data_IF_396246597071
#
_entry.id   IF_396246597071
#
_cell.length_a   1.000
_cell.length_b   1.000
_cell.length_c   1.000
_cell.angle_alpha   90.00
_cell.angle_beta   90.00
_cell.angle_gamma   90.00
#
_symmetry.space_group_name_H-M   'P 1'
#
loop_
_entity.id
_entity.type
_entity.pdbx_description
1 polymer ?
#
# COMPACT_ATOMS: atom_id res chain seq x y z
N UNK A 1 -8.08 53.86 -68.45
CA UNK A 1 -8.95 52.03 -67.86
C UNK A 1 -7.86 52.09 -66.34
N UNK A 2 -8.49 52.56 -64.91
CA UNK A 2 -9.90 51.99 -63.81
C UNK A 2 -9.28 50.68 -63.53
N UNK A 3 -8.72 50.53 -62.17
CA UNK A 3 -9.46 50.94 -61.17
C UNK A 3 -8.41 49.89 -60.04
N UNK A 4 -7.86 51.00 -58.83
CA UNK A 4 -8.08 50.64 -57.28
C UNK A 4 -8.62 49.46 -56.69
N UNK A 5 -8.06 49.17 -55.61
CA UNK A 5 -8.34 48.79 -54.79
C UNK A 5 -8.59 46.88 -54.46
N UNK A 6 -8.14 46.16 -53.31
CA UNK A 6 -8.48 45.86 -52.20
C UNK A 6 -7.65 45.50 -51.43
N UNK A 7 -7.46 45.41 -50.22
CA UNK A 7 -6.03 44.49 -48.83
C UNK A 7 -7.53 43.75 -48.26
N UNK A 8 -7.16 42.29 -48.10
CA UNK A 8 -8.09 41.17 -47.48
C UNK A 8 -6.64 40.03 -46.99
N UNK A 9 -6.62 40.50 -45.88
CA UNK A 9 -5.00 39.41 -44.74
C UNK A 9 -6.08 38.59 -44.44
N UNK A 10 -5.28 37.01 -44.71
CA UNK A 10 -5.89 36.04 -44.15
C UNK A 10 -4.85 35.09 -43.29
N UNK A 11 -4.82 35.91 -41.78
CA UNK A 11 -3.70 35.02 -40.96
C UNK A 11 -4.20 33.40 -40.67
N UNK A 12 -3.83 32.68 -41.85
CA UNK A 12 -4.26 31.17 -41.16
C UNK A 12 -3.08 31.08 -40.19
N UNK A 13 -3.00 31.65 -38.89
CA UNK A 13 -2.95 31.29 -37.41
C UNK A 13 -3.07 29.52 -37.65
N UNK A 14 -2.52 28.98 -37.97
CA UNK A 14 -2.53 27.67 -37.40
C UNK A 14 -2.23 27.24 -36.12
N UNK A 15 -3.60 27.41 -35.45
CA UNK A 15 -3.73 26.48 -34.00
C UNK A 15 -3.62 25.18 -33.76
N UNK A 16 -2.37 24.55 -34.10
CA UNK A 16 -1.96 23.30 -33.09
C UNK A 16 -2.41 23.47 -32.02
N UNK A 17 -3.71 23.18 -32.04
CA UNK A 17 -4.29 22.72 -30.82
C UNK A 17 -3.60 21.19 -30.36
N UNK A 18 -2.37 21.32 -29.88
CA UNK A 18 -1.83 20.47 -28.92
C UNK A 18 -2.45 19.78 -28.07
N UNK A 19 -3.67 19.40 -28.30
CA UNK A 19 -4.43 18.34 -27.34
C UNK A 19 -3.31 17.24 -27.03
N UNK A 20 -2.79 17.64 -25.49
CA UNK A 20 -1.91 16.89 -24.94
C UNK A 20 -2.48 15.67 -24.83
N UNK A 21 -1.66 14.58 -25.24
CA UNK A 21 -2.34 13.41 -24.97
C UNK A 21 -2.84 13.00 -23.08
N UNK A 22 -3.99 12.62 -22.67
CA UNK A 22 -4.90 12.82 -21.83
C UNK A 22 -4.08 11.49 -20.67
N UNK A 23 -2.93 10.97 -21.37
CA UNK A 23 -1.68 9.05 -21.01
C UNK A 23 -0.58 9.80 -21.07
N UNK A 24 0.18 10.92 -21.30
CA UNK A 24 1.13 11.18 -21.49
C UNK A 24 1.92 11.96 -19.92
N UNK A 25 3.19 11.44 -19.75
CA UNK A 25 3.96 12.23 -19.06
C UNK A 25 4.52 13.28 -18.54
N UNK A 26 3.98 13.99 -17.50
CA UNK A 26 4.31 15.26 -17.24
C UNK A 26 5.98 15.90 -16.74
N UNK A 27 6.71 15.10 -17.10
CA UNK A 27 7.66 14.76 -16.42
C UNK A 27 8.78 16.10 -17.54
N UNK A 28 9.33 16.86 -17.36
CA UNK A 28 10.24 17.80 -18.08
C UNK A 28 9.47 19.27 -18.44
N UNK A 29 8.13 19.12 -18.41
CA UNK A 29 7.72 20.33 -18.86
C UNK A 29 7.72 21.84 -17.74
N UNK A 30 7.82 22.84 -18.30
CA UNK A 30 8.08 23.86 -17.75
C UNK A 30 6.81 24.43 -16.44
N UNK A 31 6.84 25.29 -15.71
CA UNK A 31 6.03 25.55 -14.31
C UNK A 31 4.87 25.92 -15.14
N UNK A 32 5.24 27.00 -16.54
CA UNK A 32 3.59 27.43 -16.88
C UNK A 32 3.35 26.56 -18.11
N UNK A 33 3.85 25.16 -18.14
CA UNK A 33 3.49 24.13 -18.98
C UNK A 33 2.26 23.17 -17.88
N UNK A 34 3.22 23.03 -17.05
CA UNK A 34 2.10 22.40 -16.03
C UNK A 34 1.02 23.24 -15.10
N UNK A 35 1.00 24.42 -15.62
CA UNK A 35 -0.38 25.47 -14.91
C UNK A 35 -1.20 25.53 -15.73
N UNK A 36 -0.74 25.05 -17.06
CA UNK A 36 -1.82 25.07 -18.73
C UNK A 36 -2.71 23.38 -18.13
N UNK A 37 -1.92 22.29 -18.35
CA UNK A 37 -2.22 20.75 -18.02
C UNK A 37 -2.64 20.32 -17.27
N UNK A 38 -2.28 21.15 -15.81
CA UNK A 38 -2.73 20.83 -14.81
C UNK A 38 -4.49 20.24 -14.52
N UNK A 39 -5.36 22.14 -14.79
CA UNK A 39 -6.31 22.14 -14.83
C UNK A 39 -7.38 21.06 -16.09
N UNK A 40 -6.89 20.60 -17.28
CA UNK A 40 -6.85 19.67 -17.90
C UNK A 40 -7.10 17.99 -17.18
N UNK A 41 -6.57 17.78 -16.50
CA UNK A 41 -6.41 16.73 -15.89
C UNK A 41 -8.14 17.02 -15.08
N UNK A 42 -8.33 15.49 -14.90
CA UNK A 42 -9.72 15.32 -13.93
C UNK A 42 -9.24 15.13 -12.33
N UNK A 43 -8.67 16.46 -11.86
CA UNK A 43 -8.20 16.57 -10.76
C UNK A 43 -8.95 16.29 -10.03
N UNK A 44 -9.44 15.41 -8.88
CA UNK A 44 -10.57 14.67 -7.84
C UNK A 44 -9.31 15.83 -6.34
N UNK A 45 -10.00 16.63 -5.76
CA UNK A 45 -10.29 16.99 -4.66
C UNK A 45 -10.23 15.52 -3.47
N UNK A 46 -9.87 15.55 -2.57
CA UNK A 46 -9.27 13.97 -1.70
C UNK A 46 -10.67 14.33 -1.10
N UNK A 47 -12.02 13.26 -1.07
CA UNK A 47 -12.67 13.34 0.09
C UNK A 47 -12.45 12.98 1.36
N UNK A 48 -13.02 12.95 2.44
CA UNK A 48 -12.74 12.60 3.44
C UNK A 48 -12.47 11.16 3.86
N UNK A 49 -12.07 10.83 4.70
CA UNK A 49 -12.02 9.12 4.71
C UNK A 49 -13.15 8.55 5.63
N UNK A 50 -13.89 7.49 5.24
CA UNK A 50 -15.44 6.88 5.48
C UNK A 50 -14.93 6.65 7.02
N UNK A 51 -15.81 6.55 7.49
CA UNK A 51 -15.70 6.41 9.22
C UNK A 51 -15.82 4.72 9.25
N UNK A 52 -15.73 5.05 11.10
CA UNK A 52 -15.88 3.40 11.32
C UNK A 52 -17.42 3.03 10.78
N UNK A 53 -17.07 1.63 10.88
CA UNK A 53 -18.63 0.59 10.83
C UNK A 53 -19.20 1.13 11.49
N UNK A 54 -20.64 1.39 11.65
CA UNK A 54 -21.77 0.89 12.66
C UNK A 54 -21.94 -0.88 13.21
N UNK A 55 -22.04 -1.66 12.65
CA UNK A 55 -22.05 -2.53 13.07
C UNK A 55 -20.39 -3.52 12.69
N UNK A 56 -20.02 -4.05 13.59
CA UNK A 56 -18.38 -4.47 13.97
C UNK A 56 -18.50 -6.11 14.04
N UNK A 57 -19.94 -6.63 14.34
CA UNK A 57 -20.04 -7.85 14.24
C UNK A 57 -19.82 -8.96 13.08
N UNK A 58 -19.25 -9.95 13.26
CA UNK A 58 -19.23 -11.17 12.26
C UNK A 58 -20.37 -11.40 11.37
N UNK A 59 -20.04 -11.52 9.97
CA UNK A 59 -21.33 -11.88 9.53
C UNK A 59 -20.76 -12.22 8.24
N UNK A 60 -20.75 -12.73 7.49
CA UNK A 60 -21.00 -13.75 5.96
C UNK A 60 -20.22 -12.69 5.31
N UNK A 61 -19.15 -12.72 4.57
CA UNK A 61 -18.54 -11.81 3.40
C UNK A 61 -18.24 -12.55 2.16
N UNK A 62 -17.93 -13.89 2.25
CA UNK A 62 -18.25 -14.78 1.03
C UNK A 62 -19.54 -14.77 0.66
N UNK A 63 -20.59 -14.07 -0.10
CA UNK A 63 -22.23 -14.14 -0.32
C UNK A 63 -22.08 -13.93 -1.58
N UNK A 64 -23.23 -14.48 -2.25
CA UNK A 64 -23.72 -13.80 -3.11
C UNK A 64 -23.55 -12.57 -3.57
N UNK A 65 -23.30 -11.85 -3.12
CA UNK A 65 -23.21 -9.74 -3.77
C UNK A 65 -21.27 -9.83 -3.94
N UNK A 66 -20.77 -10.66 -3.15
CA UNK A 66 -19.11 -10.77 -3.27
C UNK A 66 -18.71 -12.10 -3.74
N UNK A 67 -19.39 -12.46 -4.76
CA UNK A 67 -18.33 -14.14 -5.69
C UNK A 67 -16.90 -13.82 -5.41
N UNK A 68 -16.29 -14.73 -5.48
CA UNK A 68 -15.36 -15.23 -6.32
C UNK A 68 -15.31 -14.92 -7.60
N UNK A 69 -14.21 -14.02 -8.22
CA UNK A 69 -14.18 -14.39 -9.98
C UNK A 69 -12.53 -14.61 -10.02
N UNK A 70 -12.31 -15.30 -10.92
CA UNK A 70 -11.05 -15.02 -11.41
C UNK A 70 -10.62 -14.21 -11.96
N UNK A 71 -9.14 -13.55 -11.52
CA UNK A 71 -8.28 -12.60 -12.55
C UNK A 71 -8.37 -12.56 -13.82
N UNK A 72 -8.79 -11.62 -14.79
CA UNK A 72 -8.82 -11.02 -16.05
C UNK A 72 -7.36 -10.15 -16.57
N UNK A 73 -7.04 -10.81 -17.99
CA UNK A 73 -6.35 -9.96 -18.21
C UNK A 73 -6.88 -8.02 -18.08
N UNK A 74 -5.62 -8.14 -17.71
CA UNK A 74 -5.38 -6.57 -17.33
C UNK A 74 -5.85 -6.11 -16.10
N UNK A 75 -6.25 -7.09 -14.96
CA UNK A 75 -6.38 -6.42 -13.93
C UNK A 75 -5.62 -6.68 -12.67
N UNK A 76 -5.00 -5.72 -12.15
CA UNK A 76 -3.99 -5.86 -11.12
C UNK A 76 -4.43 -6.63 -10.14
N UNK A 77 -3.61 -7.26 -9.48
CA UNK A 77 -3.12 -7.84 -7.82
C UNK A 77 -1.29 -7.38 -7.85
N UNK A 78 -1.10 -7.35 -6.65
CA UNK A 78 0.25 -7.00 -5.78
C UNK A 78 0.76 -7.90 -5.04
N UNK A 79 1.44 -7.24 -3.88
CA UNK A 79 2.12 -8.03 -3.22
C UNK A 79 1.06 -8.32 -1.69
N UNK A 80 0.05 -7.79 -1.37
CA UNK A 80 -1.03 -7.87 0.04
C UNK A 80 -2.15 -8.60 -1.00
N UNK A 81 -2.16 -9.51 -0.15
CA UNK A 81 -3.05 -10.70 -0.47
C UNK A 81 -4.64 -10.58 -0.06
N UNK A 82 -4.46 -9.38 1.11
CA UNK A 82 -5.72 -8.83 1.57
C UNK A 82 -6.84 -8.49 0.47
N UNK A 83 -6.04 -7.07 -0.55
CA UNK A 83 -6.17 -6.27 -1.30
C UNK A 83 -6.75 -7.20 -2.24
N UNK A 84 -5.79 -8.06 -2.72
CA UNK A 84 -5.74 -8.74 -3.90
C UNK A 84 -7.39 -9.73 -3.95
N UNK A 85 -7.38 -10.45 -2.94
CA UNK A 85 -8.49 -11.05 -1.89
C UNK A 85 -10.23 -10.28 -2.32
N UNK A 86 -10.15 -8.98 -1.68
CA UNK A 86 -11.26 -8.51 -1.61
C UNK A 86 -11.56 -7.67 -3.37
N UNK A 87 -10.63 -7.19 -4.28
CA UNK A 87 -10.94 -7.23 -5.51
C UNK A 87 -11.16 -8.44 -6.29
N UNK A 88 -10.57 -9.52 -5.72
CA UNK A 88 -11.28 -10.98 -6.35
C UNK A 88 -12.72 -11.56 -6.17
N UNK A 89 -13.31 -10.95 -4.55
CA UNK A 89 -14.39 -10.65 -4.18
C UNK A 89 -15.41 -9.18 -5.23
N UNK A 90 -14.82 -8.78 -5.64
CA UNK A 90 -15.51 -7.36 -5.81
C UNK A 90 -15.97 -6.07 -4.82
N UNK A 91 -15.52 -6.68 -3.23
CA UNK A 91 -14.95 -5.52 -2.19
C UNK A 91 -14.43 -3.99 -3.19
N UNK A 92 -13.11 -4.38 -3.63
CA UNK A 92 -12.56 -3.58 -4.58
C UNK A 92 -13.24 -3.64 -6.13
N UNK A 93 -13.10 -2.54 -6.83
CA UNK A 93 -13.09 -2.32 -8.02
C UNK A 93 -12.34 -4.13 -8.41
N UNK A 94 -12.40 -4.67 -9.35
CA UNK A 94 -11.90 -6.06 -9.62
C UNK A 94 -10.77 -6.10 -10.53
N UNK A 95 -10.68 -4.53 -11.43
CA UNK A 95 -9.03 -4.29 -12.06
C UNK A 95 -8.10 -4.24 -11.54
N UNK A 96 -8.33 -3.84 -9.82
CA UNK A 96 -7.15 -3.52 -8.86
C UNK A 96 -7.06 -1.92 -8.70
N UNK A 97 -7.48 -0.95 -9.62
CA UNK A 97 -7.67 0.13 -9.19
C UNK A 97 -8.55 0.71 -8.42
N UNK A 98 -7.93 1.21 -7.21
CA UNK A 98 -8.98 2.09 -6.45
C UNK A 98 -8.91 3.27 -5.77
N UNK A 99 -9.99 4.26 -4.97
CA UNK A 99 -9.45 4.98 -4.19
C UNK A 99 -9.43 4.66 -3.13
N UNK A 100 -8.85 5.39 -1.75
CA UNK A 100 -8.33 5.44 -0.67
C UNK A 100 -9.54 5.13 0.38
N UNK A 101 -10.64 5.66 0.08
CA UNK A 101 -11.81 5.57 0.31
C UNK A 101 -12.30 4.14 -0.16
N UNK A 102 -11.98 3.53 -1.26
CA UNK A 102 -12.39 2.14 -1.57
C UNK A 102 -12.34 1.55 -0.84
N UNK A 103 -10.63 1.11 -0.76
CA UNK A 103 -9.91 0.46 0.28
C UNK A 103 -10.09 0.68 1.54
N UNK A 104 -10.24 1.27 2.21
CA UNK A 104 -10.54 1.77 3.45
C UNK A 104 -12.39 0.82 3.73
N UNK A 105 -13.15 1.18 2.88
CA UNK A 105 -14.75 0.93 2.32
C UNK A 105 -14.00 -0.88 2.68
N UNK A 106 -13.45 -1.68 2.03
CA UNK A 106 -13.51 -3.19 1.80
C UNK A 106 -13.13 -3.63 2.80
N UNK A 107 -11.33 -3.04 3.18
CA UNK A 107 -10.89 -3.52 4.19
C UNK A 107 -11.56 -3.85 6.02
N UNK A 108 -12.67 -2.91 6.15
CA UNK A 108 -13.38 -2.51 7.14
C UNK A 108 -14.71 -3.72 7.08
N UNK A 109 -15.58 -3.50 5.76
CA UNK A 109 -16.69 -3.99 5.30
C UNK A 109 -16.14 -5.97 4.84
N UNK A 110 -15.32 -6.35 4.23
CA UNK A 110 -15.02 -7.17 4.08
C UNK A 110 -14.13 -8.15 5.12
N UNK A 111 -13.00 -7.46 6.10
CA UNK A 111 -12.11 -8.31 7.02
C UNK A 111 -12.74 -7.53 8.08
N UNK A 112 -13.72 -6.92 8.42
CA UNK A 112 -13.18 -5.99 9.87
C UNK A 112 -11.96 -5.80 10.46
N UNK A 113 -11.26 -4.58 9.52
CA UNK A 113 -10.28 -3.87 9.69
C UNK A 113 -10.73 -2.83 10.77
N UNK A 114 -10.01 -2.18 11.94
CA UNK A 114 -10.55 -1.16 12.58
C UNK A 114 -10.12 0.22 11.40
N UNK A 115 -11.00 1.39 12.15
CA UNK A 115 -11.11 2.66 10.90
C UNK A 115 -9.35 3.16 10.92
N UNK A 116 -9.13 3.53 12.31
CA UNK A 116 -7.82 3.85 12.35
C UNK A 116 -6.60 3.58 11.65
N UNK A 117 -6.14 1.45 11.72
CA UNK A 117 -5.58 1.00 11.24
C UNK A 117 -5.85 1.06 9.67
N UNK A 118 -7.34 0.79 9.07
CA UNK A 118 -7.67 1.39 7.88
C UNK A 118 -6.66 2.37 7.38
N UNK A 119 -7.39 3.46 7.70
CA UNK A 119 -6.98 4.52 7.08
C UNK A 119 -6.09 5.23 7.31
N UNK A 120 -4.64 4.62 8.45
CA UNK A 120 -3.41 4.82 8.80
C UNK A 120 -2.35 4.20 7.50
N UNK A 121 -2.71 2.96 7.42
CA UNK A 121 -2.31 2.03 6.24
C UNK A 121 -2.49 2.72 4.96
N UNK A 122 -4.14 2.48 4.25
CA UNK A 122 -4.25 3.21 2.87
C UNK A 122 -3.68 4.79 2.76
N UNK A 123 -3.84 5.50 4.11
CA UNK A 123 -2.79 6.50 3.36
C UNK A 123 -1.43 7.13 2.81
N UNK A 124 -0.70 5.88 3.95
CA UNK A 124 0.82 5.82 4.33
C UNK A 124 0.85 4.81 2.38
N UNK A 125 0.12 4.27 2.18
CA UNK A 125 0.15 3.38 0.52
C UNK A 125 -0.14 4.50 -0.03
N UNK A 126 -1.03 5.40 -0.32
CA UNK A 126 -1.49 6.24 -1.35
C UNK A 126 -0.79 7.59 -1.59
N UNK A 127 0.13 7.62 -0.31
CA UNK A 127 1.03 8.95 -0.47
C UNK A 127 1.74 8.76 -1.34
N UNK A 128 2.46 7.39 -1.46
CA UNK A 128 3.92 7.04 -2.11
C UNK A 128 4.18 6.40 -3.17
N UNK A 129 2.66 5.72 -3.61
CA UNK A 129 2.36 4.91 -4.46
C UNK A 129 1.22 4.98 -5.45
N UNK A 130 0.15 6.00 -4.91
CA UNK A 130 -0.86 6.72 -5.64
C UNK A 130 -0.64 7.52 -6.15
N UNK A 131 -1.87 8.04 -7.15
CA UNK A 131 -1.80 9.40 -8.34
C UNK A 131 -2.83 10.27 -7.26
N UNK A 132 -1.90 11.17 -6.50
CA UNK A 132 -2.29 12.22 -5.82
C UNK A 132 -3.73 13.17 -6.75
N UNK A 133 -3.18 13.39 -7.95
CA UNK A 133 -4.58 14.33 -8.81
C UNK A 133 -5.51 13.56 -9.03
N UNK A 134 -5.34 12.23 -8.99
CA UNK A 134 -6.38 11.38 -10.01
C UNK A 134 -6.98 10.82 -8.60
N UNK A 135 -6.82 10.58 -7.35
CA UNK A 135 -7.18 9.98 -6.29
C UNK A 135 -7.35 8.72 -6.53
N UNK A 136 -6.13 7.91 -7.36
CA UNK A 136 -6.12 6.56 -8.23
C UNK A 136 -5.08 5.61 -7.48
N UNK A 137 -5.32 4.62 -6.90
CA UNK A 137 -3.97 3.40 -6.77
C UNK A 137 -4.40 2.12 -7.43
N UNK A 138 -2.82 1.50 -7.66
CA UNK A 138 -3.19 0.52 -8.29
C UNK A 138 -2.79 -0.54 -7.39
N UNK A 139 -3.59 -1.95 -7.01
CA UNK A 139 -3.28 -2.58 -5.67
C UNK A 139 -1.78 -3.83 -6.27
N UNK A 140 -1.18 -3.42 -7.76
CA UNK A 140 -0.36 -4.11 -7.83
C UNK A 140 0.88 -2.69 -8.29
N UNK A 141 1.63 -3.71 -9.72
CA UNK A 141 2.02 -2.50 -10.59
C UNK A 141 1.83 -1.24 -10.98
N UNK A 142 2.40 -0.41 -11.61
CA UNK A 142 2.48 0.89 -11.94
C UNK A 142 1.17 0.46 -13.46
N UNK A 143 0.46 1.92 -13.22
CA UNK A 143 -0.62 0.82 -14.23
C UNK A 143 -1.21 2.88 -14.94
N UNK A 144 -1.10 2.74 -16.08
CA UNK A 144 -1.89 4.07 -16.83
C UNK A 144 -3.10 4.33 -16.50
N UNK A 145 -3.91 3.95 -16.13
CA UNK A 145 -5.09 4.25 -15.19
C UNK A 145 -5.92 4.75 -14.23
N UNK A 146 -4.45 4.91 -13.32
CA UNK A 146 -4.24 6.34 -12.44
C UNK A 146 -4.15 7.54 -12.93
N UNK A 147 -3.61 7.27 -14.43
CA UNK A 147 -3.57 9.30 -14.91
C UNK A 147 -2.35 9.32 -15.00
N UNK A 148 -1.91 10.58 -15.70
CA UNK A 148 -0.88 10.83 -15.40
C UNK A 148 0.03 10.99 -14.53
N UNK A 149 1.49 10.55 -14.48
CA UNK A 149 2.06 11.25 -13.84
C UNK A 149 2.61 12.21 -13.03
N UNK A 150 2.68 12.62 -11.70
CA UNK A 150 3.30 14.02 -11.24
C UNK A 150 4.78 14.07 -12.50
N UNK A 151 5.21 14.92 -12.00
CA UNK A 151 6.44 15.09 -12.13
C UNK A 151 7.77 14.40 -10.82
N UNK A 152 8.57 13.97 -11.59
CA UNK A 152 10.18 13.11 -11.16
C UNK A 152 10.45 14.08 -9.69
N UNK A 153 10.93 13.68 -9.01
CA UNK A 153 10.79 12.11 -8.61
C UNK A 153 9.42 10.93 -7.81
N UNK A 154 8.57 11.90 -8.07
CA UNK A 154 7.28 10.85 -7.61
C UNK A 154 7.10 9.99 -8.68
N UNK A 155 7.03 8.14 -8.03
CA UNK A 155 6.72 7.29 -8.55
C UNK A 155 5.72 6.64 -9.27
N UNK A 156 4.56 7.09 -8.52
CA UNK A 156 3.23 6.75 -8.88
C UNK A 156 2.74 5.19 -9.50
N UNK A 157 3.65 4.46 -8.87
CA UNK A 157 3.90 2.73 -9.33
C UNK A 157 3.15 1.90 -8.78
N UNK A 158 2.25 2.06 -8.25
CA UNK A 158 1.16 0.77 -7.08
C UNK A 158 1.98 0.48 -5.93
N UNK A 159 1.54 -0.30 -5.55
CA UNK A 159 1.93 -1.64 -4.40
C UNK A 159 3.00 -2.30 -5.02
N UNK A 160 3.26 -2.89 -6.24
CA UNK A 160 4.49 -3.40 -6.10
C UNK A 160 6.16 -1.91 -6.22
N UNK A 161 5.54 -1.64 -5.72
CA UNK A 161 7.24 -0.45 -5.99
C UNK A 161 7.65 -0.65 -4.63
N UNK A 162 8.72 -1.14 -5.33
CA UNK A 162 9.98 -1.08 -4.03
C UNK A 162 10.40 -0.33 -3.02
N UNK A 163 10.77 -0.47 -1.72
CA UNK A 163 11.15 0.49 -0.54
C UNK A 163 10.71 1.70 -0.43
N UNK A 164 9.05 1.69 -0.68
CA UNK A 164 8.36 3.15 0.11
C UNK A 164 6.99 2.48 0.95
N UNK A 165 6.95 1.76 0.24
CA UNK A 165 5.76 0.89 1.41
C UNK A 165 6.22 -0.77 1.18
N UNK A 166 5.93 -1.72 -0.32
CA UNK A 166 6.46 -2.90 -0.21
C UNK A 166 8.45 -2.63 0.09
N UNK A 167 8.40 -4.02 0.58
CA UNK A 167 9.94 -4.20 0.63
C UNK A 167 10.43 -5.52 1.23
N UNK A 168 11.49 -5.96 1.36
CA UNK A 168 12.12 -7.13 1.81
C UNK A 168 11.71 -8.15 2.81
N UNK A 169 12.01 -9.46 2.64
CA UNK A 169 11.54 -10.47 3.78
C UNK A 169 10.12 -10.92 3.88
N UNK A 170 9.59 -10.46 2.78
CA UNK A 170 8.14 -11.07 2.33
C UNK A 170 7.44 -11.95 3.04
N UNK A 171 6.46 -12.64 3.33
CA UNK A 171 6.40 -13.73 3.96
C UNK A 171 6.21 -14.95 2.68
N UNK A 172 5.56 -14.56 1.51
CA UNK A 172 5.35 -15.25 0.70
C UNK A 172 5.60 -15.01 -1.32
N UNK A 173 6.35 -13.64 -0.88
CA UNK A 173 6.69 -12.73 -1.99
C UNK A 173 8.05 -12.54 -1.96
N UNK A 174 9.20 -12.53 -3.16
CA UNK A 174 10.86 -12.64 -2.97
C UNK A 174 10.82 -11.07 -2.38
N UNK A 175 11.95 -10.75 -2.22
CA UNK A 175 12.68 -9.69 -2.37
C UNK A 175 12.88 -8.86 -3.37
N UNK A 176 12.78 -7.91 -4.15
CA UNK A 176 12.82 -7.34 -5.20
C UNK A 176 14.05 -7.40 -5.75
N UNK A 177 14.98 -7.53 -5.30
CA UNK A 177 16.68 -7.81 -5.70
C UNK A 177 16.47 -9.36 -6.75
N UNK A 178 16.08 -9.97 -6.47
CA UNK A 178 15.34 -11.20 -7.26
C UNK A 178 14.52 -11.18 -8.51
N UNK A 179 14.14 -9.94 -8.98
CA UNK A 179 13.42 -9.44 -9.58
C UNK A 179 11.68 -9.64 -9.43
N UNK A 180 11.40 -10.36 -8.47
CA UNK A 180 9.56 -10.04 -8.44
C UNK A 180 9.41 -10.47 -6.40
N UNK A 181 9.01 -9.00 -6.69
CA UNK A 181 8.34 -8.95 -5.12
C UNK A 181 6.71 -8.73 -5.12
N UNK A 182 6.13 -9.52 -5.59
CA UNK A 182 4.51 -8.71 -5.58
C UNK A 182 4.12 -10.57 -6.03
N UNK A 183 4.54 -11.41 -7.05
CA UNK A 183 3.95 -12.90 -6.99
C UNK A 183 4.18 -13.76 -5.89
N UNK A 184 2.66 -14.37 -5.61
CA UNK A 184 3.33 -15.52 -4.75
C UNK A 184 4.49 -16.28 -5.36
N UNK A 185 5.27 -17.02 -3.90
CA UNK A 185 5.97 -17.68 -4.54
C UNK A 185 5.86 -19.33 -3.77
N UNK A 186 5.65 -19.84 -4.20
CA UNK A 186 5.36 -21.32 -4.03
C UNK A 186 6.84 -21.74 -2.33
N UNK A 187 7.68 -21.91 -3.02
CA UNK A 187 9.09 -22.57 -2.17
C UNK A 187 9.09 -21.26 -0.73
N UNK A 188 8.10 -20.08 -0.92
CA UNK A 188 8.22 -19.40 0.27
C UNK A 188 7.24 -19.94 1.42
N UNK A 189 5.90 -20.56 0.35
CA UNK A 189 5.14 -21.09 1.35
C UNK A 189 4.91 -22.13 1.53
N UNK A 190 6.05 -23.31 1.13
CA UNK A 190 6.40 -24.27 1.59
C UNK A 190 7.08 -23.98 3.26
N UNK A 191 8.09 -23.15 2.88
CA UNK A 191 8.76 -22.98 4.11
C UNK A 191 7.72 -22.03 5.06
N UNK A 192 6.12 -21.76 4.74
CA UNK A 192 5.49 -21.46 5.68
C UNK A 192 4.68 -22.63 6.53
N UNK A 193 4.22 -23.10 5.18
CA UNK A 193 3.69 -24.31 5.38
C UNK A 193 4.55 -25.40 6.90
N UNK A 194 6.10 -25.12 6.27
CA UNK A 194 6.88 -26.14 7.13
C UNK A 194 7.03 -25.65 9.08
N UNK A 195 6.91 -24.16 8.59
CA UNK A 195 7.12 -23.36 10.24
C UNK A 195 5.64 -23.85 10.55
N UNK A 196 4.53 -23.40 10.02
CA UNK A 196 3.35 -23.72 10.71
C UNK A 196 3.35 -24.94 11.44
N UNK A 197 3.62 -26.39 10.35
CA UNK A 197 4.07 -27.86 11.37
C UNK A 197 4.81 -27.95 12.54
N UNK A 198 6.02 -26.82 12.18
CA UNK A 198 6.95 -27.03 13.14
C UNK A 198 6.89 -26.82 14.88
N UNK A 199 5.98 -25.10 14.59
CA UNK A 199 5.47 -24.73 15.58
C UNK A 199 4.51 -23.80 15.92
N UNK A 200 3.52 -24.54 15.13
CA UNK A 200 2.16 -24.25 14.88
C UNK A 200 0.94 -25.12 15.29
N UNK A 201 1.50 -26.58 14.95
CA UNK A 201 0.56 -27.80 15.26
C UNK A 201 0.25 -27.73 13.77
N UNK A 202 0.59 -27.62 12.84
CA UNK A 202 -0.53 -27.67 11.03
C UNK A 202 -0.95 -26.17 10.85
N UNK A 203 -0.94 -25.31 12.09
CA UNK A 203 -1.90 -24.19 11.57
C UNK A 203 -0.95 -22.54 11.77
N UNK A 204 -1.36 -21.71 11.08
CA UNK A 204 -0.39 -20.27 11.30
C UNK A 204 -0.54 -19.63 12.74
N UNK A 205 -0.19 -19.11 13.76
CA UNK A 205 -0.25 -18.45 14.58
C UNK A 205 0.55 -17.92 14.99
N UNK A 206 0.43 -17.28 16.08
CA UNK A 206 1.43 -16.25 16.61
C UNK A 206 2.59 -16.62 16.80
N UNK A 207 2.91 -17.76 17.71
CA UNK A 207 4.33 -18.29 17.30
C UNK A 207 5.18 -19.03 16.31
N UNK A 208 3.92 -19.20 15.41
CA UNK A 208 4.90 -19.10 13.97
C UNK A 208 4.99 -18.29 13.21
N UNK A 209 4.50 -17.00 13.22
CA UNK A 209 4.36 -15.77 13.12
C UNK A 209 5.89 -15.09 13.43
N UNK A 210 6.68 -15.40 14.76
CA UNK A 210 7.51 -14.99 15.19
C UNK A 210 8.97 -15.63 14.43
N UNK A 211 8.89 -16.83 14.69
CA UNK A 211 9.69 -17.56 14.26
C UNK A 211 10.11 -17.94 12.47
N UNK A 212 8.92 -17.26 12.03
CA UNK A 212 8.77 -16.90 10.16
C UNK A 212 9.20 -15.56 10.15
N UNK A 213 8.67 -14.89 10.54
CA UNK A 213 9.83 -13.40 10.17
C UNK A 213 10.60 -13.42 10.67
N UNK A 214 11.50 -13.94 11.72
CA UNK A 214 12.85 -14.04 11.72
C UNK A 214 13.82 -15.00 10.70
N UNK A 215 12.75 -16.08 10.56
CA UNK A 215 13.37 -16.66 9.35
C UNK A 215 13.79 -15.89 7.82
N UNK A 216 12.47 -14.99 7.11
CA UNK A 216 12.75 -14.40 6.20
C UNK A 216 13.77 -13.28 6.37
N UNK A 217 13.82 -12.62 7.58
CA UNK A 217 15.33 -11.81 7.85
C UNK A 217 16.21 -12.61 7.72
N UNK A 218 16.44 -13.50 8.48
CA UNK A 218 18.03 -14.18 8.25
C UNK A 218 18.38 -14.12 6.80
N UNK A 219 17.40 -14.83 6.17
CA UNK A 219 17.13 -15.34 4.31
C UNK A 219 17.38 -14.67 4.14
N UNK A 220 17.26 -13.45 3.69
CA UNK A 220 17.59 -11.75 3.28
C UNK A 220 18.70 -11.29 3.76
N UNK A 221 19.06 -11.55 4.76
CA UNK A 221 20.47 -11.19 5.06
C UNK A 221 21.64 -11.98 4.31
N UNK A 222 21.14 -13.28 4.34
CA UNK A 222 22.03 -13.72 3.86
C UNK A 222 22.18 -14.22 2.28
N UNK A 223 21.22 -13.57 1.72
CA UNK A 223 21.39 -13.88 0.23
C UNK A 223 20.87 -12.86 -0.49
N UNK A 224 20.16 -11.53 0.08
CA UNK A 224 20.21 -10.18 -0.83
C UNK A 224 21.16 -9.41 -0.12
N UNK A 225 22.28 -8.88 -1.12
CA UNK A 225 23.31 -8.00 -0.72
C UNK A 225 22.59 -6.31 -0.39
N UNK A 226 21.46 -6.32 -1.37
CA UNK A 226 20.85 -4.74 -0.89
C UNK A 226 19.86 -4.75 0.19
N UNK A 227 19.69 -5.93 0.71
CA UNK A 227 18.65 -6.17 1.91
C UNK A 227 18.04 -4.92 2.84
N UNK A 228 17.36 -4.40 2.79
CA UNK A 228 16.99 -3.17 3.68
C UNK A 228 15.75 -3.52 4.64
N UNK A 229 15.84 -3.16 5.98
CA UNK A 229 14.82 -3.56 7.05
C UNK A 229 14.92 -2.08 8.00
N UNK A 230 14.61 -0.83 7.78
CA UNK A 230 14.73 0.24 8.05
C UNK A 230 13.09 0.47 7.95
N UNK A 231 12.77 1.80 8.39
CA UNK A 231 11.00 2.22 8.19
C UNK A 231 10.93 2.89 6.92
N UNK A 232 9.37 2.78 6.60
CA UNK A 232 8.91 2.10 7.63
C UNK A 232 8.81 0.44 7.37
N UNK A 233 9.70 -0.22 6.57
CA UNK A 233 8.79 -1.50 6.26
C UNK A 233 9.25 -2.11 7.73
N UNK A 234 10.32 -1.52 8.23
CA UNK A 234 10.48 -2.46 9.66
C UNK A 234 9.29 -2.36 10.63
N UNK A 235 8.28 -1.68 10.37
CA UNK A 235 7.07 -1.68 10.98
C UNK A 235 6.26 -2.90 10.22
N UNK A 236 6.00 -2.64 9.21
CA UNK A 236 4.98 -3.14 8.47
C UNK A 236 5.07 -4.70 8.08
N UNK A 237 6.50 -5.06 7.98
CA UNK A 237 6.96 -6.36 7.79
C UNK A 237 6.59 -7.14 9.68
N UNK A 238 6.36 -6.99 10.64
CA UNK A 238 6.13 -7.28 11.82
C UNK A 238 4.40 -7.01 11.69
N UNK A 239 3.80 -5.85 11.20
CA UNK A 239 2.40 -5.80 11.56
C UNK A 239 1.78 -6.95 10.19
N UNK A 240 2.46 -7.21 9.34
CA UNK A 240 1.93 -7.97 8.16
C UNK A 240 1.98 -9.49 8.56
N UNK A 241 2.72 -9.86 9.67
CA UNK A 241 2.66 -11.13 9.90
C UNK A 241 1.76 -11.55 11.17
N UNK A 242 1.22 -10.19 11.52
CA UNK A 242 -0.32 -10.24 12.30
C UNK A 242 -1.44 -11.03 11.47
N UNK A 243 -1.47 -9.88 10.51
CA UNK A 243 -2.63 -9.89 9.16
C UNK A 243 -3.39 -11.26 8.78
N UNK A 244 -2.65 -12.41 8.73
CA UNK A 244 -3.69 -13.60 9.04
C UNK A 244 -4.11 -14.09 9.70
N UNK A 245 -3.55 -14.09 11.22
CA UNK A 245 -4.14 -14.59 12.25
C UNK A 245 -5.40 -13.52 12.51
N UNK A 246 -5.53 -12.56 12.44
CA UNK A 246 -6.42 -11.62 12.30
C UNK A 246 -7.52 -11.54 11.90
N UNK A 247 -7.58 -12.06 10.09
CA UNK A 247 -8.41 -11.19 9.29
C UNK A 247 -8.72 -12.25 8.27
N UNK A 248 -7.73 -13.45 8.10
CA UNK A 248 -8.13 -14.81 7.32
C UNK A 248 -8.56 -16.33 8.34
N UNK A 249 -8.69 -15.62 9.64
CA UNK A 249 -9.49 -16.54 10.41
C UNK A 249 -10.69 -16.78 9.91
N UNK A 250 -11.74 -17.40 10.17
CA UNK A 250 -13.46 -17.45 10.30
C UNK A 250 -13.83 -16.94 11.55
N UNK A 251 -14.57 -15.83 11.67
CA UNK A 251 -14.69 -14.93 12.92
C UNK A 251 -15.81 -15.52 13.65
N UNK A 252 -15.91 -16.98 13.43
CA UNK A 252 -16.94 -18.01 14.06
C UNK A 252 -15.70 -19.21 14.55
N UNK A 253 -14.65 -19.07 14.47
CA UNK A 253 -13.61 -19.72 15.05
C UNK A 253 -12.41 -18.95 16.07
N UNK A 254 -12.80 -20.04 17.34
CA UNK A 254 -12.61 -19.43 18.70
C UNK A 254 -11.54 -19.99 19.06
N UNK A 255 -10.46 -20.84 17.81
CA UNK A 255 -9.14 -21.24 17.62
C UNK A 255 -7.92 -20.20 18.08
N UNK A 256 -8.23 -19.30 17.09
CA UNK A 256 -7.30 -17.83 16.67
C UNK A 256 -5.78 -18.51 16.09
N UNK A 257 -6.04 -19.45 15.14
CA UNK A 257 -5.20 -20.01 14.39
C UNK A 257 -5.60 -20.57 12.65
N UNK A 258 -5.06 -20.36 11.48
CA UNK A 258 -5.39 -20.27 10.54
C UNK A 258 -4.54 -21.44 10.01
N UNK A 259 -5.70 -22.26 9.40
CA UNK A 259 -5.93 -23.57 8.67
C UNK A 259 -4.79 -22.99 7.16
N UNK A 260 -3.87 -24.04 6.93
CA UNK A 260 -2.89 -24.05 6.09
C UNK A 260 -3.77 -23.82 4.59
N UNK A 261 -4.88 -24.78 4.24
CA UNK A 261 -5.52 -24.48 3.39
C UNK A 261 -6.26 -23.37 3.45
N UNK A 262 -7.06 -22.87 4.12
CA UNK A 262 -7.05 -21.32 4.10
C UNK A 262 -6.34 -20.62 3.31
N UNK A 263 -4.92 -20.73 4.53
CA UNK A 263 -4.03 -19.85 3.68
C UNK A 263 -3.56 -19.67 2.32
N UNK A 264 -3.34 -20.54 1.86
CA UNK A 264 -2.76 -20.98 0.55
C UNK A 264 -3.83 -19.87 -0.35
N UNK A 265 -5.67 -20.46 -0.22
CA UNK A 265 -6.53 -19.53 -0.93
C UNK A 265 -6.71 -17.84 -0.65
N UNK A 266 -5.73 -17.57 0.08
CA UNK A 266 -5.49 -15.72 0.47
C UNK A 266 -4.49 -15.25 -0.25
N UNK A 267 -2.96 -16.66 0.29
CA UNK A 267 -1.95 -15.55 -0.37
C UNK A 267 -1.51 -16.47 -1.86
N UNK A 268 -2.39 -17.25 -2.60
CA UNK A 268 -1.82 -17.62 -3.94
C UNK A 268 -2.97 -17.29 -4.84
N UNK A 269 -4.46 -17.76 -4.17
CA UNK A 269 -6.20 -17.46 -5.13
C UNK A 269 -6.19 -16.25 -4.84
N UNK A 270 -6.66 -15.85 -3.96
CA UNK A 270 -6.99 -14.27 -3.66
C UNK A 270 -8.37 -14.60 -3.52
N UNK A 271 -8.64 -15.87 -2.25
CA UNK A 271 -9.91 -16.12 -2.24
C UNK A 271 -10.25 -16.64 -0.87
N UNK A 272 -11.74 -16.22 -0.36
CA UNK A 272 -12.04 -16.38 0.68
C UNK A 272 -12.67 -17.64 0.65
N UNK A 273 -12.48 -18.63 2.11
CA UNK A 273 -13.20 -19.96 1.74
C UNK A 273 -14.55 -19.35 2.02
N UNK A 274 -15.23 -21.14 1.47
CA UNK A 274 -17.03 -21.15 0.86
C UNK A 274 -17.42 -20.40 2.37
N UNK A 275 -18.44 -20.02 2.80
CA UNK A 275 -18.89 -19.95 3.71
C UNK A 275 -18.45 -18.78 5.06
N UNK A 276 -17.31 -17.79 4.18
CA UNK A 276 -15.97 -17.54 5.45
C UNK A 276 -16.76 -16.20 6.14
N UNK A 277 -16.88 -15.91 7.46
CA UNK A 277 -17.27 -14.73 8.08
C UNK A 277 -16.15 -14.30 8.52
N UNK A 278 -16.56 -12.83 8.07
CA UNK A 278 -15.27 -11.61 8.89
C UNK A 278 -14.94 -11.89 10.15
N UNK A 279 -13.76 -11.60 10.64
CA UNK A 279 -13.21 -11.23 11.85
C UNK A 279 -14.48 -11.08 12.98
N UNK A 280 -14.65 -11.16 14.46
CA UNK A 280 -15.83 -11.06 15.18
C UNK A 280 -15.23 -9.95 15.99
N UNK A 281 -14.31 -8.90 15.46
CA UNK A 281 -13.61 -8.25 16.41
C UNK A 281 -12.92 -7.08 15.43
N UNK A 282 -13.55 -6.00 15.43
CA UNK A 282 -12.83 -4.82 14.80
C UNK A 282 -11.32 -4.38 15.18
N UNK A 283 -10.64 -4.96 14.79
CA UNK A 283 -8.79 -4.89 15.00
C UNK A 283 -8.30 -3.85 14.28
N UNK A 284 -7.90 -2.64 15.88
CA UNK A 284 -7.05 -2.00 15.31
C UNK A 284 -5.44 -1.58 15.18
N UNK A 285 -4.85 0.05 15.12
CA UNK A 285 -3.82 0.09 15.38
C UNK A 285 -3.36 -0.35 16.88
N UNK A 286 -3.89 0.02 18.07
CA UNK A 286 -3.62 -0.62 19.26
C UNK A 286 -3.21 -2.35 19.67
N UNK A 287 -4.33 -3.03 18.89
CA UNK A 287 -4.23 -4.22 18.91
C UNK A 287 -2.65 -4.50 17.77
N UNK A 288 -2.70 -4.21 16.90
CA UNK A 288 -1.97 -4.68 15.84
C UNK A 288 -0.61 -4.13 16.67
N UNK A 289 -0.28 -3.21 17.65
CA UNK A 289 0.65 -3.18 18.40
C UNK A 289 1.74 -3.98 18.79
N UNK A 290 0.09 -4.29 20.03
CA UNK A 290 0.90 -5.52 20.96
C UNK A 290 0.92 -6.71 20.29
N UNK A 291 0.42 -7.40 19.23
CA UNK A 291 0.46 -8.54 18.66
C UNK A 291 1.93 -8.37 18.17
N UNK A 292 2.81 -7.18 17.09
CA UNK A 292 4.09 -6.70 16.72
C UNK A 292 4.69 -6.70 18.06
N UNK A 293 4.36 -6.62 19.53
CA UNK A 293 5.34 -6.99 20.45
C UNK A 293 5.48 -8.13 20.49
N UNK A 294 5.08 -8.90 20.78
CA UNK A 294 4.51 -10.40 20.71
C UNK A 294 5.44 -11.56 19.82
N UNK A 295 5.16 -10.68 17.95
CA UNK A 295 6.55 -11.43 17.34
C UNK A 295 7.52 -10.89 17.78
N UNK A 296 7.98 -9.46 18.13
CA UNK A 296 9.33 -9.28 18.20
C UNK A 296 10.11 -9.93 19.12
N UNK A 297 9.21 -10.09 20.37
CA UNK A 297 10.30 -10.02 21.28
C UNK A 297 10.85 -11.36 21.73
N UNK A 298 10.69 -12.44 20.83
CA UNK A 298 11.63 -13.69 21.23
C UNK A 298 12.98 -13.40 20.05
N UNK A 299 12.63 -12.77 19.30
CA UNK A 299 14.15 -12.51 17.99
C UNK A 299 14.69 -11.13 17.38
N UNK A 300 14.62 -10.43 18.67
CA UNK A 300 14.77 -8.75 18.56
C UNK A 300 15.87 -8.35 17.95
N UNK A 301 15.71 -7.43 16.72
CA UNK A 301 16.30 -7.33 16.11
C UNK A 301 16.36 -5.40 15.70
N UNK A 302 17.84 -4.86 15.93
CA UNK A 302 17.65 -3.59 15.26
C UNK A 302 16.84 -3.24 13.77
N UNK A 303 16.79 -2.27 13.42
CA UNK A 303 16.25 -1.34 12.07
C UNK A 303 17.75 -1.55 11.40
N UNK A 304 17.92 -1.81 10.05
CA UNK A 304 19.17 -1.80 9.19
C UNK A 304 18.86 -2.52 8.08
N UNK A 305 20.30 -2.95 7.54
CA UNK A 305 20.27 -3.29 6.22
C UNK A 305 21.59 -4.10 5.81
N UNK A 306 21.78 -4.74 4.78
CA UNK A 306 22.77 -5.29 4.25
C UNK A 306 23.50 -4.20 3.86
N UNK A 307 25.47 -4.07 3.86
CA UNK A 307 25.73 -2.69 3.02
C UNK A 307 27.08 -3.29 1.67
N UNK A 308 26.04 -3.61 0.94
CA UNK A 308 25.90 -4.14 -0.99
C UNK A 308 26.56 -5.38 -1.12
N UNK A 309 26.70 -5.99 0.17
CA UNK A 309 27.36 -7.76 -0.18
C UNK A 309 26.26 -8.36 0.89
N UNK A 310 25.81 -9.96 0.71
CA UNK A 310 25.63 -10.55 1.81
C UNK A 310 26.09 -10.94 3.04
N UNK A 311 25.44 -11.13 4.27
CA UNK A 311 25.92 -11.13 5.31
C UNK A 311 26.61 -10.01 5.81
N UNK A 312 26.21 -8.63 5.47
CA UNK A 312 27.14 -7.94 5.99
C UNK A 312 25.91 -6.67 6.81
N UNK A 313 24.40 -7.31 7.43
CA UNK A 313 23.63 -6.25 8.41
C UNK A 313 24.45 -5.71 9.11
N UNK A 314 24.30 -4.04 8.67
CA UNK A 314 24.61 -3.17 9.77
C UNK A 314 23.27 -2.38 10.14
N UNK A 315 22.98 -1.94 11.24
CA UNK A 315 21.98 -1.07 12.25
C UNK A 315 22.48 0.36 11.37
N UNK A 316 20.99 0.60 11.37
CA UNK A 316 21.43 2.50 10.87
C UNK A 316 20.16 2.79 12.31
N UNK A 317 20.91 3.98 12.75
CA UNK A 317 20.53 4.46 14.33
C UNK A 317 19.86 5.56 13.97
N UNK A 318 19.67 5.99 12.54
CA UNK A 318 18.82 6.97 12.09
C UNK A 318 17.20 6.04 12.13
N UNK A 319 17.13 5.24 11.31
CA UNK A 319 15.89 4.59 11.47
C UNK A 319 14.99 4.19 12.41
N UNK A 320 13.66 5.12 12.47
CA UNK A 320 12.76 4.58 13.92
C UNK A 320 12.63 2.99 14.25
N UNK A 321 12.65 2.51 15.23
CA UNK A 321 12.00 1.51 16.45
C UNK A 321 10.61 0.86 16.58
N UNK A 322 10.33 0.44 17.11
CA UNK A 322 9.01 0.08 17.47
C UNK A 322 8.77 1.02 19.07
N UNK A 323 10.02 1.32 20.09
CA UNK A 323 9.11 2.76 20.69
C UNK A 323 9.46 3.99 20.52
N UNK A 324 9.58 3.86 19.08
CA UNK A 324 9.80 5.86 18.00
C UNK A 324 8.82 5.76 17.30
N UNK A 325 7.50 5.48 17.70
CA UNK A 325 6.21 5.27 16.33
C UNK A 325 6.02 6.50 16.04
N UNK A 326 5.93 7.74 16.92
CA UNK A 326 5.93 9.09 16.14
C UNK A 326 6.92 9.22 15.58
N UNK A 327 8.21 9.14 15.66
CA UNK A 327 9.80 9.41 14.29
C UNK A 327 8.89 8.19 13.57
N UNK A 328 8.50 7.46 13.15
CA UNK A 328 8.04 6.77 12.18
C UNK A 328 7.29 7.63 11.15
N UNK A 329 6.46 7.90 11.53
CA UNK A 329 5.31 9.17 11.28
C UNK A 329 6.29 9.93 10.75
N UNK A 330 7.06 10.79 11.58
CA UNK A 330 7.48 12.11 11.19
C UNK A 330 8.57 11.93 9.62
N UNK A 331 9.35 10.82 9.73
CA UNK A 331 10.05 10.31 9.11
C UNK A 331 9.69 9.89 7.57
N UNK A 332 8.22 9.48 7.85
CA UNK A 332 7.80 9.29 6.18
C UNK A 332 7.26 10.30 5.61
N UNK A 333 6.80 11.21 6.48
CA UNK A 333 6.12 12.45 5.61
C UNK A 333 7.18 13.25 5.58
N UNK A 334 8.24 13.61 6.36
CA UNK A 334 9.57 14.61 6.46
C UNK A 334 10.95 14.35 4.71
N UNK A 335 11.17 13.29 5.20
CA UNK A 335 12.09 12.05 4.29
C UNK A 335 10.92 11.28 3.05
N UNK A 336 9.99 10.58 3.10
CA UNK A 336 9.88 9.85 2.41
C UNK A 336 8.73 10.62 1.26
N UNK A 337 7.74 11.09 1.85
CA UNK A 337 6.65 11.27 0.86
C UNK A 337 7.40 13.29 0.32
N UNK A 338 8.15 13.57 1.49
CA UNK A 338 8.76 15.16 0.86
C UNK A 338 9.87 14.53 -0.05
N UNK A 339 10.82 13.49 -0.33
CA UNK A 339 11.43 12.80 -1.23
C UNK A 339 11.34 12.36 -2.41
N UNK A 340 10.34 12.34 -2.63
CA UNK A 340 9.11 11.76 -3.67
C UNK A 340 8.56 13.18 -4.21
N UNK A 341 7.87 14.07 -3.40
CA UNK A 341 7.44 15.29 -3.91
C UNK A 341 7.99 17.03 -3.08
N UNK A 342 9.29 16.83 -4.26
CA UNK A 342 10.51 17.98 -3.51
C UNK A 342 9.85 19.52 -3.12
N UNK A 343 9.16 19.76 -4.50
CA UNK A 343 8.21 21.24 -4.60
C UNK A 343 7.03 21.01 -5.04
N UNK A 344 6.06 20.31 -4.85
CA UNK A 344 4.63 20.16 -5.31
C UNK A 344 4.05 21.88 -5.36
N UNK A 345 3.18 22.59 -6.58
CA UNK A 345 2.35 23.00 -6.40
C UNK A 345 0.98 22.90 -6.87
N UNK A 346 0.55 24.09 -6.77
CA UNK A 346 -1.15 23.94 -7.02
C UNK A 346 -2.04 22.67 -6.71
N UNK A 347 -2.58 22.09 -7.49
CA UNK A 347 -3.81 21.04 -6.86
C UNK A 347 -2.41 19.68 -6.27
N UNK A 348 -1.65 19.44 -7.17
CA UNK A 348 -0.70 18.33 -6.04
C UNK A 348 -0.52 18.53 -4.86
N UNK A 349 -0.04 20.34 -4.07
CA UNK A 349 0.58 20.60 -3.27
C UNK A 349 -0.99 20.65 -2.18
N UNK A 350 -2.12 21.14 -2.74
CA UNK A 350 -2.77 21.11 -1.90
C UNK A 350 -4.19 19.55 -1.96
N UNK A 351 -3.51 18.60 -2.78
CA UNK A 351 -4.20 17.41 -2.44
C UNK A 351 -2.99 16.61 -1.45
N UNK A 352 -1.76 16.74 -1.65
CA UNK A 352 -0.39 16.06 -0.83
C UNK A 352 -0.88 16.60 0.82
N UNK A 353 -1.11 18.27 1.00
CA UNK A 353 -1.37 18.69 2.44
C UNK A 353 -3.32 18.07 2.45
N UNK A 354 -4.14 18.12 2.08
CA UNK A 354 -5.68 17.06 2.57
C UNK A 354 -4.47 15.65 3.29
N UNK A 355 -4.30 14.99 2.35
CA UNK A 355 -3.98 13.12 2.14
C UNK A 355 -3.08 13.18 3.35
N UNK A 356 -2.09 14.43 3.77
CA UNK A 356 -1.19 14.30 4.71
C UNK A 356 -2.24 14.39 6.37
N UNK A 357 -3.14 15.28 5.72
CA UNK A 357 -4.18 15.65 7.13
C UNK A 357 -5.18 14.10 7.31
N UNK A 358 -5.46 13.46 6.07
CA UNK A 358 -5.67 12.16 6.36
C UNK A 358 -4.94 11.16 7.14
N UNK A 359 -3.76 11.11 7.08
CA UNK A 359 -2.96 10.17 7.36
C UNK A 359 -2.43 10.26 8.72
N UNK A 360 -2.54 11.74 9.20
CA UNK A 360 -2.24 11.75 10.60
C UNK A 360 -3.66 11.44 11.45
N UNK A 361 -4.94 11.66 10.31
CA UNK A 361 -6.09 11.69 11.74
C UNK A 361 -6.37 10.80 12.87
N UNK A 362 -5.90 9.23 12.54
CA UNK A 362 -5.60 8.44 13.47
C UNK A 362 -5.03 8.53 14.21
N UNK A 363 -4.03 9.52 14.49
CA UNK A 363 -2.78 9.81 15.09
C UNK A 363 -3.39 10.86 16.46
N UNK A 364 -4.51 11.84 15.88
CA UNK A 364 -5.24 12.31 16.87
C UNK A 364 -5.16 12.02 18.48
N UNK A 365 -4.75 13.11 18.95
CA UNK A 365 -4.39 12.51 20.40
C UNK A 365 -3.57 11.33 20.74
N UNK A 366 -2.68 11.04 19.85
CA UNK A 366 -1.32 10.10 20.59
C UNK A 366 -0.44 11.11 21.67
N UNK A 367 -0.55 11.95 21.15
CA UNK A 367 0.79 12.88 21.87
C UNK A 367 2.04 13.01 20.22
N UNK A 368 1.82 12.21 19.20
CA UNK A 368 2.51 12.59 17.69
C UNK A 368 2.17 13.86 17.18
N UNK A 369 3.01 14.77 16.99
CA UNK A 369 3.01 16.05 16.72
C UNK A 369 2.81 15.83 15.39
N UNK A 370 1.85 16.69 14.46
CA UNK A 370 1.58 16.41 13.06
C UNK A 370 2.68 17.60 12.45
N UNK A 371 3.16 16.97 11.21
CA UNK A 371 3.95 17.94 10.35
C UNK A 371 3.64 18.50 9.31
N UNK A 372 4.15 19.45 8.77
CA UNK A 372 3.19 19.98 7.37
C UNK A 372 4.74 20.46 6.53
N UNK A 373 5.33 19.09 5.78
CA UNK A 373 6.44 19.40 4.44
C UNK A 373 6.20 20.53 3.59
N UNK A 374 5.12 20.96 3.61
CA UNK A 374 4.58 21.89 2.88
C UNK A 374 3.79 23.10 2.94
N UNK A 375 3.98 23.21 4.25
CA UNK A 375 3.04 24.29 4.99
C UNK A 375 1.67 24.28 5.38
N UNK A 376 0.83 24.76 6.08
CA UNK A 376 -0.33 24.82 6.24
C UNK A 376 -1.48 25.43 5.72
#
# INVERSE_FOLDING_TARGET
MVQFTVILSLLLATGKALAFPQYGSLAGLSERELEDILPRLNAVKPPPPPGPLNDTSTKLVNNPAHPFLPQRNGDMRGPCPGLNTLASHGYLPRNGIATPAQIINAVQEGFNMGNDLAVFVTYAAFLVDGNQVTNLLSIGGKSSLTGPDPPKPAIVGGLDTHAVFEGDASMTRGDAFFGDNHSFKENQFDEFIAFSNKFGGGKYNLTVASEFRWQRIQESIATNPNFSFISPRYFTAYAESTFPITFFVDGRNEDGALSLDVARGFFQDSRMPNGFFRANQSIGLDIIGSLIDFIFEPHPIQPGGNQGRVNSYTVDPNSANFSQFCQLYQDFVNITVKGLYPNPQGVLRDNLNTNLGYFFSPLQGSGCPQVFPFGQ
#
